data_IF_924247490871
#
_entry.id   IF_924247490871
#
_cell.length_a   1.000
_cell.length_b   1.000
_cell.length_c   1.000
_cell.angle_alpha   90.00
_cell.angle_beta   90.00
_cell.angle_gamma   90.00
#
_symmetry.space_group_name_H-M   'P 1'
#
loop_
_entity.id
_entity.type
_entity.pdbx_description
1 polymer ?
#
# COMPACT_ATOMS: atom_id res chain seq x y z
N UNK A 1 25.52 13.45 -2.29
CA UNK A 1 24.51 12.74 -1.14
C UNK A 1 23.16 12.97 -1.75
N UNK A 2 22.08 12.56 -2.08
CA UNK A 2 20.51 13.40 -1.78
C UNK A 2 20.26 12.58 -0.44
N UNK A 3 19.74 13.88 -0.31
CA UNK A 3 18.99 14.22 0.94
C UNK A 3 17.55 13.78 0.95
N UNK A 4 17.12 13.26 2.56
CA UNK A 4 16.38 12.54 2.64
C UNK A 4 14.63 13.55 2.19
N UNK A 5 15.27 15.02 1.55
CA UNK A 5 14.34 15.71 0.61
C UNK A 5 13.98 15.47 -0.22
N UNK A 6 15.12 14.35 -1.43
CA UNK A 6 14.73 14.03 -2.74
C UNK A 6 14.42 13.07 -2.85
N UNK A 7 13.42 12.20 -1.92
CA UNK A 7 12.92 11.12 -2.14
C UNK A 7 11.47 11.47 -2.88
N UNK A 8 11.04 11.09 -4.46
CA UNK A 8 9.71 11.28 -4.74
C UNK A 8 8.32 10.50 -3.96
N UNK A 9 7.54 10.78 -3.49
CA UNK A 9 6.21 9.25 -3.44
C UNK A 9 6.21 8.43 -3.94
N UNK A 10 7.07 8.00 -5.28
CA UNK A 10 7.22 7.15 -5.83
C UNK A 10 8.23 6.10 -5.32
N UNK A 11 9.53 7.11 -5.11
CA UNK A 11 10.68 6.32 -4.42
C UNK A 11 10.47 5.79 -3.05
N UNK A 12 9.37 6.59 -2.04
CA UNK A 12 9.19 6.08 -1.00
C UNK A 12 8.19 5.03 -1.35
N UNK A 13 6.99 5.02 -1.90
CA UNK A 13 6.32 3.58 -2.37
C UNK A 13 7.23 2.21 -2.50
N UNK A 14 8.13 2.63 -3.36
CA UNK A 14 9.04 1.40 -3.70
C UNK A 14 10.01 0.56 -2.14
N UNK A 15 10.11 1.48 -1.27
CA UNK A 15 11.15 1.28 -0.35
C UNK A 15 9.71 0.65 0.95
N UNK A 16 8.80 0.95 1.20
CA UNK A 16 7.95 0.53 1.88
C UNK A 16 7.37 -0.88 1.12
N UNK A 17 7.09 -0.54 -0.11
CA UNK A 17 6.78 -1.76 -0.69
C UNK A 17 7.41 -3.20 -0.72
N UNK A 18 8.50 -2.80 -0.82
CA UNK A 18 9.91 -3.67 -0.34
C UNK A 18 9.51 -4.60 0.80
N UNK A 19 9.24 -3.82 2.02
CA UNK A 19 9.47 -4.10 3.46
C UNK A 19 7.94 -5.06 3.38
N UNK A 20 6.70 -4.34 2.89
CA UNK A 20 5.55 -5.28 2.94
C UNK A 20 5.44 -5.95 1.88
N UNK A 21 6.72 -6.86 1.40
CA UNK A 21 6.95 -7.74 0.53
C UNK A 21 8.10 -8.93 1.43
N UNK A 22 8.70 -8.29 2.52
CA UNK A 22 9.39 -8.68 3.39
C UNK A 22 10.96 -8.85 3.27
N UNK A 23 10.88 -7.96 2.21
CA UNK A 23 12.99 -8.04 2.30
C UNK A 23 13.32 -6.65 3.70
N UNK A 24 14.09 -7.21 4.36
CA UNK A 24 15.15 -6.41 5.08
C UNK A 24 15.64 -4.81 4.69
N UNK A 25 16.08 -4.10 5.46
CA UNK A 25 16.56 -2.79 5.00
C UNK A 25 17.78 -2.88 4.11
N UNK A 26 18.83 -3.84 4.41
CA UNK A 26 19.60 -4.53 3.49
C UNK A 26 19.78 -4.67 2.30
N UNK A 27 18.36 -5.86 1.99
CA UNK A 27 18.43 -6.06 0.86
C UNK A 27 18.24 -4.99 -0.14
N UNK A 28 16.53 -4.05 0.29
CA UNK A 28 16.63 -2.56 -0.61
C UNK A 28 17.50 -2.00 -0.32
N UNK A 29 18.34 -1.50 0.55
CA UNK A 29 19.64 -0.63 0.12
C UNK A 29 20.85 -1.59 -0.90
N UNK A 30 20.85 -2.67 -0.92
CA UNK A 30 21.25 -3.31 -2.51
C UNK A 30 20.64 -2.91 -3.95
N UNK A 31 19.06 -3.14 -3.25
CA UNK A 31 18.48 -3.60 -4.69
C UNK A 31 18.55 -2.21 -5.37
N UNK A 32 18.27 -1.18 -4.79
CA UNK A 32 17.71 0.58 -5.15
C UNK A 32 18.66 1.37 -4.84
N UNK A 33 19.86 1.02 -4.06
CA UNK A 33 21.43 2.02 -3.80
C UNK A 33 20.29 3.25 -2.54
N UNK A 34 19.80 3.02 -2.00
CA UNK A 34 19.45 4.00 -0.77
C UNK A 34 20.28 3.67 0.14
N UNK A 35 20.61 4.99 1.12
CA UNK A 35 21.19 4.77 2.14
C UNK A 35 20.65 3.60 3.21
N UNK A 36 20.99 2.76 4.22
CA UNK A 36 20.56 2.15 5.51
C UNK A 36 20.09 3.28 6.15
N UNK A 37 19.77 4.51 5.90
CA UNK A 37 19.73 5.71 6.78
C UNK A 37 18.22 6.45 6.38
N UNK A 38 18.39 6.33 5.27
CA UNK A 38 17.14 6.53 4.58
C UNK A 38 15.74 6.12 4.62
N UNK A 39 16.41 4.34 4.31
CA UNK A 39 15.56 3.36 4.27
C UNK A 39 15.01 3.41 5.81
N UNK A 40 15.44 3.62 6.69
CA UNK A 40 15.25 2.87 8.15
C UNK A 40 13.84 4.09 8.23
N UNK A 41 14.22 5.60 7.83
CA UNK A 41 13.13 6.61 7.95
C UNK A 41 11.91 6.36 7.74
N UNK A 42 12.55 6.07 6.38
CA UNK A 42 10.70 5.64 5.52
C UNK A 42 9.96 4.65 5.92
N UNK A 43 10.60 3.99 6.66
CA UNK A 43 9.52 3.08 7.25
C UNK A 43 9.71 3.20 8.85
N UNK A 44 10.19 3.96 9.25
CA UNK A 44 9.65 4.52 10.52
C UNK A 44 8.60 5.91 10.35
N UNK A 45 8.35 6.27 9.48
CA UNK A 45 7.30 7.09 9.26
C UNK A 45 6.30 6.33 8.76
N UNK A 46 6.48 5.47 7.52
CA UNK A 46 4.98 4.98 7.54
C UNK A 46 4.44 3.75 8.74
N UNK A 47 5.30 3.78 9.52
CA UNK A 47 4.76 3.10 10.76
C UNK A 47 4.33 3.81 11.78
N UNK A 48 4.62 4.67 11.76
CA UNK A 48 4.18 5.98 12.79
C UNK A 48 3.41 6.82 12.34
N UNK A 49 3.20 6.93 10.72
CA UNK A 49 1.81 7.97 10.51
C UNK A 49 0.88 7.11 10.32
N UNK A 50 0.49 5.52 11.00
CA UNK A 50 -0.69 4.85 10.67
C UNK A 50 -1.15 4.78 8.94
N UNK A 51 -0.41 5.20 8.08
CA UNK A 51 -0.64 5.41 6.45
C UNK A 51 -0.43 3.95 5.92
N UNK A 52 -1.16 2.96 6.56
CA UNK A 52 -0.82 1.81 6.39
C UNK A 52 -2.72 1.69 5.61
N UNK A 53 -2.39 2.34 4.03
CA UNK A 53 -3.02 2.53 3.51
C UNK A 53 -3.89 0.68 3.25
N UNK A 54 -3.43 -0.35 2.82
CA UNK A 54 -3.35 -1.26 2.63
C UNK A 54 -4.23 -1.65 3.58
N UNK A 55 -5.00 -1.38 4.64
CA UNK A 55 -5.47 -1.45 5.88
C UNK A 55 -7.25 -1.05 5.58
N UNK A 56 -7.06 0.11 5.11
CA UNK A 56 -8.72 0.68 5.14
C UNK A 56 -8.84 -0.02 3.85
N UNK A 57 -7.81 -0.11 3.23
CA UNK A 57 -8.25 -0.37 1.24
C UNK A 57 -8.96 -1.83 2.03
N UNK A 58 -8.23 -2.79 2.65
CA UNK A 58 -8.76 -4.69 2.47
C UNK A 58 -9.93 -4.56 3.72
N UNK A 59 -9.88 -3.51 4.73
CA UNK A 59 -11.52 -3.29 4.62
C UNK A 59 -12.31 -2.86 4.32
N UNK A 60 -12.38 -2.09 3.63
CA UNK A 60 -13.42 -1.37 2.23
C UNK A 60 -13.50 -2.81 1.46
N UNK A 61 -12.85 -3.55 1.11
CA UNK A 61 -12.76 -4.57 -0.09
C UNK A 61 -13.56 -6.10 0.70
N UNK A 62 -13.42 -5.75 1.70
CA UNK A 62 -13.86 -6.99 2.60
C UNK A 62 -15.29 -6.68 2.92
N UNK A 63 -15.54 -5.23 2.74
CA UNK A 63 -16.80 -5.21 2.88
C UNK A 63 -18.07 -5.18 1.86
N UNK A 64 -17.43 -4.92 0.94
CA UNK A 64 -18.07 -5.18 -0.79
C UNK A 64 -17.94 -6.23 -0.45
N UNK A 65 -16.97 -7.17 -0.13
CA UNK A 65 -17.58 -8.38 -0.51
C UNK A 65 -18.17 -9.72 0.17
N UNK A 66 -18.59 -9.06 1.54
CA UNK A 66 -19.47 -9.88 2.25
C UNK A 66 -20.90 -9.15 2.08
N UNK A 67 -21.12 -7.92 1.58
CA UNK A 67 -22.34 -7.82 1.20
C UNK A 67 -22.71 -8.44 0.16
N UNK A 68 -22.09 -9.00 -1.46
CA UNK A 68 -22.42 -9.65 -2.50
C UNK A 68 -23.31 -10.33 -2.41
N UNK A 69 -24.43 -10.76 -2.86
CA UNK A 69 -25.03 -11.72 -3.24
C UNK A 69 -25.68 -12.45 -4.64
N UNK A 70 -25.14 -13.49 -4.98
CA UNK A 70 -24.21 -14.42 -3.99
C UNK A 70 -23.09 -13.74 -3.97
N UNK A 71 -22.64 -14.90 -2.34
CA UNK A 71 -21.43 -14.80 -1.65
C UNK A 71 -20.25 -15.16 -3.07
N UNK A 72 -18.97 -14.68 -3.75
CA UNK A 72 -18.63 -15.14 -4.72
C UNK A 72 -17.92 -16.69 -4.28
N UNK A 73 -18.55 -17.62 -4.89
CA UNK A 73 -18.02 -19.24 -4.89
C UNK A 73 -16.97 -19.88 -5.47
N UNK A 74 -16.62 -18.95 -6.61
CA UNK A 74 -15.35 -19.43 -7.37
C UNK A 74 -14.00 -18.12 -6.99
N UNK A 75 -12.74 -18.27 -7.16
CA UNK A 75 -11.82 -17.46 -7.24
C UNK A 75 -11.84 -16.30 -8.62
N UNK A 76 -12.38 -17.02 -9.08
CA UNK A 76 -12.72 -16.00 -10.48
C UNK A 76 -13.77 -14.85 -10.04
N UNK A 77 -15.17 -15.41 -9.48
CA UNK A 77 -16.03 -14.40 -9.13
C UNK A 77 -15.28 -13.61 -8.06
N UNK A 78 -14.74 -13.92 -7.29
CA UNK A 78 -14.07 -12.50 -6.27
C UNK A 78 -12.92 -12.05 -6.97
N UNK A 79 -12.34 -12.44 -7.98
CA UNK A 79 -11.52 -11.24 -8.64
C UNK A 79 -12.27 -10.41 -9.39
N UNK A 80 -13.63 -10.80 -9.94
CA UNK A 80 -14.39 -9.75 -10.77
C UNK A 80 -15.39 -8.67 -9.34
N UNK A 81 -15.50 -9.61 -8.64
CA UNK A 81 -16.11 -8.49 -7.27
C UNK A 81 -15.44 -7.60 -6.78
N UNK A 82 -13.93 -8.24 -7.12
CA UNK A 82 -13.02 -7.21 -6.65
C UNK A 82 -12.62 -5.58 -7.66
N UNK A 83 -12.80 -6.27 -8.58
CA UNK A 83 -12.73 -5.48 -10.00
C UNK A 83 -13.77 -4.44 -9.88
N UNK A 84 -14.90 -5.44 -9.96
CA UNK A 84 -16.17 -4.01 -10.07
C UNK A 84 -16.29 -2.89 -9.03
N UNK A 85 -16.24 -3.74 -7.74
CA UNK A 85 -16.09 -2.77 -6.56
C UNK A 85 -14.57 -1.51 -6.48
N UNK A 86 -13.62 -1.92 -7.25
CA UNK A 86 -12.56 -0.99 -7.34
C UNK A 86 -13.41 0.29 -8.99
N UNK A 87 -13.28 -0.62 -9.65
CA UNK A 87 -13.77 0.33 -10.58
C UNK A 87 -15.08 1.61 -10.02
N UNK A 88 -16.01 0.97 -9.44
CA UNK A 88 -16.85 1.83 -8.67
C UNK A 88 -16.06 3.61 -7.65
N UNK A 89 -15.24 2.76 -7.45
CA UNK A 89 -14.44 3.77 -6.54
C UNK A 89 -14.19 5.00 -7.13
N UNK A 90 -14.91 6.28 -6.51
CA UNK A 90 -13.98 7.99 -7.39
C UNK A 90 -12.72 7.86 -6.79
N UNK A 91 -11.94 8.54 -7.71
CA UNK A 91 -10.47 8.63 -7.88
C UNK A 91 -9.82 9.59 -6.78
N UNK A 92 -11.23 9.76 -5.62
CA UNK A 92 -10.92 10.84 -4.47
C UNK A 92 -10.69 9.85 -3.29
N UNK A 93 -11.33 9.30 -3.79
CA UNK A 93 -11.24 7.37 -2.37
C UNK A 93 -9.89 7.73 -1.62
N UNK A 94 -8.73 7.10 -2.21
CA UNK A 94 -7.32 6.72 -1.80
C UNK A 94 -7.11 8.30 -1.16
N UNK A 95 -7.44 9.78 -1.54
CA UNK A 95 -7.09 10.56 -1.00
C UNK A 95 -8.26 11.14 0.49
N UNK A 96 -8.72 10.10 0.85
CA UNK A 96 -9.78 10.36 2.05
C UNK A 96 -9.26 9.43 3.11
N UNK A 97 -8.57 8.43 2.63
CA UNK A 97 -7.54 7.34 3.32
C UNK A 97 -6.40 7.70 3.66
N UNK A 98 -5.88 8.73 2.77
CA UNK A 98 -3.99 9.26 3.30
C UNK A 98 -4.30 10.51 3.92
N UNK A 99 -5.33 11.27 3.58
CA UNK A 99 -5.92 12.13 5.38
C UNK A 99 -6.62 11.93 6.09
N UNK A 100 -5.83 11.38 7.05
CA UNK A 100 -5.85 11.09 8.61
C UNK A 100 -4.97 12.02 9.21
#
# INVERSE_FOLDING_TARGET
MAGYQDLSNFERGLIVGAGEMGHSISEVEMKFGYSHTTISRVYHEYRVSDMNIIEPMWAALQCVVQKRSPPPGTLMDLRTALQDSWCEKPPGYLQTLVKK
#
